data_IF_671072511099
#
_entry.id   IF_671072511099
#
_cell.length_a   1.000
_cell.length_b   1.000
_cell.length_c   1.000
_cell.angle_alpha   90.00
_cell.angle_beta   90.00
_cell.angle_gamma   90.00
#
_symmetry.space_group_name_H-M   'P 1'
#
loop_
_entity.id
_entity.type
_entity.pdbx_description
1 polymer ?
#
# COMPACT_ATOMS: atom_id res chain seq x y z
N UNK A 1 1.86 -3.37 23.87
CA UNK A 1 2.59 -2.81 22.31
C UNK A 1 2.29 -1.76 22.01
N UNK A 2 2.63 -0.74 21.52
CA UNK A 2 2.44 0.62 20.78
C UNK A 2 2.10 -0.15 19.14
N UNK A 3 1.10 0.14 18.61
CA UNK A 3 0.63 -0.28 16.85
C UNK A 3 1.40 0.44 16.28
N UNK A 4 1.36 -0.02 14.74
CA UNK A 4 2.57 0.73 14.05
C UNK A 4 2.00 2.20 13.67
N UNK A 5 0.77 1.78 13.67
CA UNK A 5 -0.19 3.32 13.40
C UNK A 5 0.96 4.15 14.72
N UNK A 6 0.68 3.96 15.91
CA UNK A 6 1.18 4.91 16.97
C UNK A 6 2.22 5.39 16.68
N UNK A 7 3.12 3.93 16.37
CA UNK A 7 5.00 4.58 16.27
C UNK A 7 5.06 5.03 15.04
N UNK A 8 4.10 5.07 14.12
CA UNK A 8 4.71 6.06 12.79
C UNK A 8 4.65 7.50 13.28
N UNK A 9 3.20 8.02 14.00
CA UNK A 9 3.06 9.19 14.30
C UNK A 9 3.70 9.57 15.00
N UNK A 10 4.48 8.86 15.99
CA UNK A 10 5.73 9.56 17.38
C UNK A 10 6.94 9.71 16.52
N UNK A 11 7.20 8.71 15.32
CA UNK A 11 8.58 9.20 14.40
C UNK A 11 8.77 10.15 13.81
N UNK A 12 7.20 10.35 12.61
CA UNK A 12 7.11 11.44 11.87
C UNK A 12 7.02 12.98 12.66
N UNK A 13 6.94 13.14 13.95
CA UNK A 13 7.48 14.27 14.95
C UNK A 13 9.04 14.83 14.87
N UNK A 14 9.79 13.95 14.48
CA UNK A 14 10.66 14.08 14.19
C UNK A 14 11.07 14.98 12.69
N UNK A 15 11.66 15.92 12.50
CA UNK A 15 11.76 16.81 11.30
C UNK A 15 12.30 15.93 10.30
N UNK A 16 13.80 15.38 10.35
CA UNK A 16 14.76 14.59 10.05
C UNK A 16 13.81 13.34 9.23
N UNK A 17 13.12 12.73 10.25
CA UNK A 17 12.42 11.53 9.32
C UNK A 17 11.40 11.88 8.86
N UNK A 18 10.32 13.01 9.46
CA UNK A 18 9.09 13.47 8.34
C UNK A 18 10.17 13.81 7.09
N UNK A 19 10.91 14.77 6.91
CA UNK A 19 11.62 14.94 5.45
C UNK A 19 12.26 13.52 4.88
N UNK A 20 12.72 12.92 5.33
CA UNK A 20 12.96 11.08 4.60
C UNK A 20 11.68 10.27 4.51
N UNK A 21 10.99 10.38 5.28
CA UNK A 21 9.39 10.00 4.48
C UNK A 21 8.39 10.66 3.59
N UNK A 22 8.91 11.68 3.68
CA UNK A 22 8.12 13.09 2.52
C UNK A 22 8.99 12.53 0.79
N UNK A 23 10.51 12.26 1.20
CA UNK A 23 10.97 11.82 0.55
C UNK A 23 10.95 11.02 -0.61
N UNK A 24 10.17 10.21 0.21
CA UNK A 24 9.44 8.05 -0.14
C UNK A 24 8.72 8.46 -1.49
N UNK A 25 7.93 9.69 -1.43
CA UNK A 25 7.30 10.07 -3.11
C UNK A 25 5.64 8.91 -2.21
N UNK A 26 5.17 9.46 -3.88
CA UNK A 26 3.46 8.71 -3.20
C UNK A 26 3.79 7.24 -3.44
N UNK A 27 4.15 6.52 -4.52
CA UNK A 27 4.54 5.57 -4.32
C UNK A 27 4.07 4.60 -3.37
N UNK A 28 5.16 4.82 -2.47
CA UNK A 28 4.80 4.59 -1.16
C UNK A 28 3.49 4.99 -0.19
N UNK A 29 3.19 5.85 -0.32
CA UNK A 29 1.98 6.27 0.50
C UNK A 29 0.82 5.07 -0.12
N UNK A 30 0.97 5.28 -1.68
CA UNK A 30 -0.50 3.93 -2.28
C UNK A 30 -0.35 2.72 -2.00
N UNK A 31 1.27 2.37 -1.66
CA UNK A 31 1.76 0.94 -1.22
C UNK A 31 1.22 0.51 -0.06
N UNK A 32 1.39 1.70 0.75
CA UNK A 32 1.17 1.32 2.23
C UNK A 32 -0.03 1.14 2.68
N UNK A 33 -0.91 2.03 1.66
CA UNK A 33 -2.80 1.86 1.48
C UNK A 33 -3.10 0.65 1.30
N UNK A 34 -2.50 -0.10 0.17
CA UNK A 34 -3.18 -1.08 -0.15
C UNK A 34 -2.89 -1.93 0.21
N UNK A 35 -1.35 -2.28 1.06
CA UNK A 35 -1.08 -2.99 2.52
C UNK A 35 -1.85 -3.20 3.51
N UNK A 36 -2.19 -2.37 4.13
CA UNK A 36 -3.11 -1.89 5.16
C UNK A 36 -4.24 -2.38 5.26
N UNK A 37 -4.95 -1.91 3.82
CA UNK A 37 -6.59 -2.33 3.33
C UNK A 37 -5.95 -3.71 3.26
N UNK A 38 -5.36 -4.60 2.59
CA UNK A 38 -5.20 -6.13 2.36
C UNK A 38 -5.44 -6.43 3.81
N UNK A 39 -4.76 -6.08 5.09
CA UNK A 39 -4.71 -6.72 6.24
C UNK A 39 -5.82 -6.34 7.15
N UNK A 40 -6.60 -5.45 6.73
CA UNK A 40 -7.54 -5.30 6.99
C UNK A 40 -8.57 -6.36 6.78
N UNK A 41 -8.97 -6.49 5.81
CA UNK A 41 -9.56 -7.74 5.46
C UNK A 41 -9.70 -9.36 5.40
N UNK A 42 -8.35 -9.11 6.44
CA UNK A 42 -7.45 -10.59 6.72
C UNK A 42 -6.86 -11.63 5.06
N UNK A 43 -6.01 -11.04 4.38
CA UNK A 43 -6.08 -11.61 3.35
C UNK A 43 -4.61 -11.90 3.43
N UNK A 44 -3.88 -12.67 3.11
CA UNK A 44 -2.87 -12.76 2.39
C UNK A 44 -2.55 -12.44 1.22
N UNK A 45 -1.03 -12.23 0.56
CA UNK A 45 -0.91 -11.93 -0.70
C UNK A 45 -1.23 -12.64 -1.43
N UNK A 46 -1.30 -14.08 -1.00
CA UNK A 46 -1.67 -14.92 -2.02
C UNK A 46 -3.22 -15.03 -2.91
N UNK A 47 -3.92 -14.43 -1.32
CA UNK A 47 -5.32 -14.97 -1.75
C UNK A 47 -5.59 -13.80 -2.49
N UNK A 48 -5.20 -12.43 -2.40
CA UNK A 48 -5.57 -11.23 -3.01
C UNK A 48 -4.96 -11.33 -4.50
N UNK A 49 -3.91 -11.92 -4.90
CA UNK A 49 -3.60 -12.78 -6.27
C UNK A 49 -4.54 -13.79 -6.86
N UNK A 50 -5.27 -14.68 -5.83
CA UNK A 50 -6.38 -15.47 -6.52
C UNK A 50 -7.60 -14.61 -6.71
N UNK A 51 -7.72 -13.43 -5.94
CA UNK A 51 -9.00 -12.61 -6.33
C UNK A 51 -8.78 -11.46 -7.32
N UNK A 52 -8.01 -11.56 -7.71
CA UNK A 52 -7.84 -10.39 -8.93
C UNK A 52 -7.02 -11.68 -10.02
N UNK A 53 -7.15 -13.02 -10.13
CA UNK A 53 -6.54 -13.36 -11.05
C UNK A 53 -5.15 -13.23 -11.68
N UNK A 54 -4.14 -12.93 -10.32
CA UNK A 54 -2.32 -12.60 -11.02
C UNK A 54 -2.11 -14.07 -9.98
N UNK A 55 -0.36 -14.11 -10.11
CA UNK A 55 -0.04 -14.97 -9.66
C UNK A 55 0.81 -13.82 -8.17
N UNK A 56 1.10 -14.57 -6.72
CA UNK A 56 1.29 -13.90 -5.58
C UNK A 56 2.63 -13.25 -5.95
N UNK A 57 3.68 -13.58 -6.40
CA UNK A 57 4.50 -12.79 -6.99
C UNK A 57 4.65 -11.35 -7.68
N UNK A 58 3.33 -11.66 -8.36
CA UNK A 58 2.75 -9.74 -8.53
C UNK A 58 2.50 -8.96 -7.38
N UNK A 59 1.46 -9.53 -6.83
CA UNK A 59 1.11 -9.18 -5.55
C UNK A 59 2.60 -8.76 -4.54
N UNK A 60 3.71 -9.24 -4.40
CA UNK A 60 4.49 -9.12 -3.75
C UNK A 60 6.02 -7.87 -4.11
N UNK A 61 5.98 -7.99 -5.50
CA UNK A 61 6.44 -7.14 -6.32
C UNK A 61 5.25 -5.59 -5.99
N UNK A 62 4.17 -5.99 -6.16
CA UNK A 62 3.49 -4.39 -5.66
C UNK A 62 3.60 -3.75 -4.48
N UNK A 63 3.64 -4.65 -3.61
CA UNK A 63 3.79 -4.63 -2.03
C UNK A 63 5.17 -4.01 -1.31
N UNK A 64 5.92 -4.37 -2.42
CA UNK A 64 7.84 -4.17 -2.20
C UNK A 64 8.24 -2.94 -2.08
N UNK A 65 7.53 -2.12 -3.21
CA UNK A 65 7.80 -0.68 -3.26
C UNK A 65 8.59 -0.38 -4.56
N UNK A 66 9.17 -1.89 -5.13
CA UNK A 66 10.14 -1.59 -6.51
C UNK A 66 9.48 -2.14 -7.70
N UNK A 67 8.09 -1.67 -7.82
CA UNK A 67 7.18 -2.11 -8.84
C UNK A 67 6.15 -0.52 -9.43
N UNK A 68 6.10 -0.19 -10.53
CA UNK A 68 5.35 0.80 -11.09
C UNK A 68 4.05 0.33 -12.05
N UNK A 69 3.46 0.21 -11.15
CA UNK A 69 1.87 -0.75 -11.18
C UNK A 69 0.79 0.32 -12.51
N UNK A 70 0.40 -0.34 -13.49
CA UNK A 70 -0.83 0.05 -13.96
C UNK A 70 -1.82 0.55 -12.85
N UNK A 71 -2.20 1.46 -13.57
CA UNK A 71 -3.47 1.88 -13.21
C UNK A 71 -4.91 0.69 -13.30
N UNK A 72 -4.66 0.09 -14.22
CA UNK A 72 -5.66 -1.11 -14.01
C UNK A 72 -5.33 -2.02 -13.35
N UNK A 73 -3.93 -2.49 -13.20
CA UNK A 73 -3.35 -2.88 -12.11
C UNK A 73 -4.30 -2.53 -9.93
N UNK A 74 -3.63 -1.40 -10.31
CA UNK A 74 -4.93 -0.45 -9.22
C UNK A 74 -6.26 -0.83 -8.77
N UNK A 75 -7.07 -0.27 -10.08
CA UNK A 75 -8.63 -0.55 -10.07
C UNK A 75 -8.77 -2.31 -9.81
N UNK A 76 -7.97 -3.09 -10.19
CA UNK A 76 -8.14 -4.42 -9.90
C UNK A 76 -7.99 -4.60 -8.11
N UNK A 77 -7.04 -4.53 -8.19
CA UNK A 77 -6.66 -4.90 -6.35
C UNK A 77 -8.00 -3.76 -5.95
N UNK A 78 -8.22 -2.84 -5.82
CA UNK A 78 -8.78 -1.77 -4.81
C UNK A 78 -10.81 -2.58 -5.10
N UNK A 79 -11.20 -3.24 -6.11
CA UNK A 79 -11.80 -3.77 -6.39
C UNK A 79 -12.25 -5.12 -5.49
N UNK A 80 -10.99 -6.15 -5.58
CA UNK A 80 -11.06 -7.34 -4.78
C UNK A 80 -10.80 -6.99 -3.31
N UNK A 81 -10.77 -5.18 -3.02
CA UNK A 81 -10.30 -5.17 -1.65
C UNK A 81 -11.57 -4.27 -0.91
N UNK A 82 -12.61 -4.03 -1.50
CA UNK A 82 -13.83 -3.41 -1.70
C UNK A 82 -13.78 -1.87 -1.46
N UNK A 83 -12.45 -1.56 -2.16
CA UNK A 83 -11.36 0.17 -1.89
C UNK A 83 -12.32 0.84 -2.95
N UNK A 84 -12.23 1.92 -2.97
CA UNK A 84 -12.03 3.23 -4.57
C UNK A 84 -11.06 3.69 -5.05
N UNK A 85 -10.48 3.18 -5.99
CA UNK A 85 -8.66 3.84 -6.23
C UNK A 85 -9.72 5.60 -6.46
N UNK A 86 -8.75 6.26 -5.68
CA UNK A 86 -9.12 7.75 -6.06
C UNK A 86 -7.57 8.55 -6.12
N UNK A 87 -7.10 9.27 -7.17
CA UNK A 87 -6.19 9.77 -7.59
C UNK A 87 -6.46 11.66 -7.79
N UNK A 88 -5.79 12.37 -7.28
CA UNK A 88 -6.17 13.43 -6.75
C UNK A 88 -4.90 14.34 -7.03
N UNK A 89 -4.84 15.54 -8.16
CA UNK A 89 -3.34 16.01 -8.18
C UNK A 89 -4.01 17.56 -8.06
N UNK A 90 -3.23 18.34 -6.79
CA UNK A 90 -3.40 19.90 -6.57
C UNK A 90 -2.45 20.05 -5.84
#
# INVERSE_FOLDING_TARGET
MKSFKQFKKAMLTDKAVRKAYDDLGPEFELIAAIIEKRLQKGLTQAELARKIGTKQSAIARLESGNYNPTVELLKKVAKALNARLEISIS
#
